data_IF_758857746655
#
_entry.id   IF_758857746655
#
_cell.length_a   1.000
_cell.length_b   1.000
_cell.length_c   1.000
_cell.angle_alpha   90.00
_cell.angle_beta   90.00
_cell.angle_gamma   90.00
#
_symmetry.space_group_name_H-M   'P 1'
#
loop_
_entity.id
_entity.type
_entity.pdbx_description
1 polymer ?
#
# COMPACT_ATOMS: atom_id res chain seq x y z
N UNK A 1 -3.41 21.90 -3.11
CA UNK A 1 -2.62 20.17 -3.02
C UNK A 1 -1.49 20.00 -3.59
N UNK A 2 -0.30 19.43 -3.47
CA UNK A 2 0.71 19.14 -4.10
C UNK A 2 0.79 17.53 -4.21
N UNK A 3 0.91 17.27 -5.28
CA UNK A 3 0.86 15.77 -5.64
C UNK A 3 2.61 15.53 -6.64
N UNK A 4 2.99 14.48 -5.90
CA UNK A 4 4.08 13.90 -6.96
C UNK A 4 3.60 13.22 -8.45
N UNK A 5 3.86 13.68 -9.41
CA UNK A 5 3.62 12.78 -10.90
C UNK A 5 4.95 12.41 -11.33
N UNK A 6 6.17 12.59 -11.23
CA UNK A 6 7.17 11.82 -11.66
C UNK A 6 8.71 12.08 -10.80
N UNK A 7 9.39 11.21 -10.83
CA UNK A 7 11.23 11.51 -10.35
C UNK A 7 11.69 11.70 -11.68
N UNK A 8 12.93 12.00 -11.26
CA UNK A 8 14.09 12.44 -12.48
C UNK A 8 15.47 10.45 -12.29
N UNK A 9 14.89 9.80 -11.07
CA UNK A 9 15.90 8.69 -11.25
C UNK A 9 15.34 7.50 -12.25
N UNK A 10 16.89 7.35 -12.59
CA UNK A 10 16.84 6.39 -13.81
C UNK A 10 16.06 4.79 -13.53
N UNK A 11 15.23 4.50 -14.37
CA UNK A 11 14.75 2.74 -14.52
C UNK A 11 16.25 2.21 -14.21
N UNK A 12 16.35 1.02 -13.74
CA UNK A 12 17.30 0.19 -14.03
C UNK A 12 16.56 -1.15 -14.29
N UNK A 13 15.64 -1.16 -13.65
CA UNK A 13 14.94 -2.76 -14.09
C UNK A 13 13.43 -2.74 -14.36
N UNK A 14 12.85 -3.61 -14.94
CA UNK A 14 11.32 -3.03 -15.06
C UNK A 14 10.89 -3.82 -13.66
N UNK A 15 10.08 -2.62 -13.23
CA UNK A 15 9.31 -2.98 -11.88
C UNK A 15 8.19 -3.86 -11.87
N UNK A 16 8.22 -4.94 -12.17
CA UNK A 16 7.43 -6.44 -12.24
C UNK A 16 6.68 -6.05 -10.83
N UNK A 17 7.45 -6.34 -10.00
CA UNK A 17 6.72 -6.49 -8.45
C UNK A 17 6.12 -5.44 -8.09
N UNK A 18 6.02 -4.24 -8.92
CA UNK A 18 5.91 -3.15 -8.52
C UNK A 18 4.14 -3.17 -9.22
N UNK A 19 4.21 -3.23 -10.11
CA UNK A 19 2.97 -3.34 -11.04
C UNK A 19 2.10 -4.64 -11.02
N UNK A 20 3.10 -5.67 -10.38
CA UNK A 20 1.78 -6.56 -9.52
C UNK A 20 0.65 -6.45 -8.62
N UNK A 21 1.58 -6.37 -7.67
CA UNK A 21 1.44 -5.56 -6.29
C UNK A 21 0.29 -4.30 -6.74
N UNK A 22 0.04 -3.15 -7.81
CA UNK A 22 -1.08 -2.39 -8.12
C UNK A 22 -1.70 -3.33 -8.67
N UNK A 23 -1.50 -4.17 -10.02
CA UNK A 23 -2.99 -5.33 -10.71
C UNK A 23 -3.90 -5.50 -9.23
N UNK A 24 -3.10 -6.74 -8.29
CA UNK A 24 -3.83 -7.57 -7.20
C UNK A 24 -4.89 -6.69 -6.26
N UNK A 25 -4.02 -4.99 -6.05
CA UNK A 25 -4.98 -4.04 -4.93
C UNK A 25 -6.09 -3.55 -5.84
N UNK A 26 -5.94 -3.07 -7.40
CA UNK A 26 -6.54 -2.83 -8.12
C UNK A 26 -7.91 -3.95 -8.37
N UNK A 27 -7.93 -5.44 -8.64
CA UNK A 27 -8.56 -6.53 -8.87
C UNK A 27 -9.43 -6.62 -7.56
N UNK A 28 -8.69 -6.61 -6.53
CA UNK A 28 -9.57 -6.87 -5.09
C UNK A 28 -10.55 -5.80 -5.23
N UNK A 29 -10.22 -4.61 -5.22
CA UNK A 29 -10.43 -3.45 -5.15
C UNK A 29 -12.06 -3.40 -5.50
N UNK A 30 -11.80 -3.50 -7.34
CA UNK A 30 -13.16 -3.89 -8.08
C UNK A 30 -13.88 -5.12 -8.03
N UNK A 31 -13.67 -6.06 -7.20
CA UNK A 31 -14.28 -7.23 -6.75
C UNK A 31 -15.24 -7.27 -5.55
N UNK A 32 -14.56 -5.96 -4.34
CA UNK A 32 -14.92 -5.14 -3.25
C UNK A 32 -16.46 -4.25 -3.44
N UNK A 33 -16.06 -3.77 -4.28
CA UNK A 33 -17.15 -2.64 -4.62
C UNK A 33 -17.89 -2.50 -6.12
N UNK A 34 -18.08 -3.51 -7.08
CA UNK A 34 -18.03 -3.66 -8.23
C UNK A 34 -18.61 -4.85 -8.41
N UNK A 35 -18.54 -6.07 -7.72
CA UNK A 35 -18.67 -7.18 -8.27
C UNK A 35 -19.32 -8.48 -6.85
N UNK A 36 -18.96 -7.97 -6.23
CA UNK A 36 -19.61 -8.55 -4.83
C UNK A 36 -20.78 -7.63 -4.25
N UNK A 37 -21.89 -8.26 -4.24
CA UNK A 37 -22.91 -8.55 -3.54
C UNK A 37 -23.01 -7.40 -2.36
N UNK A 38 -23.98 -6.28 -2.18
CA UNK A 38 -23.40 -5.06 -1.27
C UNK A 38 -23.85 -5.97 0.15
N UNK A 39 -24.32 -6.64 0.51
CA UNK A 39 -24.97 -7.53 1.97
C UNK A 39 -23.63 -8.28 1.84
N UNK A 40 -22.53 -8.60 1.02
CA UNK A 40 -21.38 -10.04 1.57
C UNK A 40 -20.07 -9.09 2.05
N UNK A 41 -20.29 -7.31 1.71
CA UNK A 41 -19.00 -6.32 1.97
C UNK A 41 -18.98 -6.60 3.10
N UNK A 42 -19.54 -6.50 4.74
CA UNK A 42 -19.20 -6.54 5.82
C UNK A 42 -18.63 -7.58 6.18
N UNK A 43 -19.42 -9.23 5.97
CA UNK A 43 -18.85 -9.80 6.00
C UNK A 43 -16.83 -10.52 5.37
N UNK A 44 -17.23 -10.07 3.98
CA UNK A 44 -15.50 -9.52 3.49
C UNK A 44 -15.07 -9.36 4.76
N UNK A 45 -14.89 -7.74 4.62
CA UNK A 45 -14.22 -6.85 5.48
C UNK A 45 -14.37 -7.78 6.66
N UNK A 46 -15.03 -8.27 7.80
CA UNK A 46 -14.62 -8.63 8.78
C UNK A 46 -14.02 -10.04 8.72
N UNK A 47 -13.22 -10.70 7.73
CA UNK A 47 -13.00 -11.96 7.39
C UNK A 47 -11.13 -11.43 7.23
N UNK A 48 -11.35 -10.35 6.21
CA UNK A 48 -9.86 -10.11 5.59
C UNK A 48 -9.64 -8.90 6.18
N UNK A 49 -9.96 -8.01 6.56
CA UNK A 49 -9.37 -6.80 7.16
C UNK A 49 -8.54 -7.17 8.85
N UNK A 50 -7.97 -5.81 8.86
CA UNK A 50 -7.09 -6.19 10.59
C UNK A 50 -8.39 -5.37 11.27
N UNK A 51 -8.37 -6.30 12.65
CA UNK A 51 -9.11 -5.81 13.75
C UNK A 51 -8.39 -5.41 14.81
N UNK A 52 -7.58 -4.76 15.35
CA UNK A 52 -6.37 -4.66 16.24
C UNK A 52 -7.00 -5.15 17.90
N UNK A 53 -8.12 -5.75 18.17
CA UNK A 53 -9.15 -6.27 19.18
C UNK A 53 -8.79 -7.56 18.78
N UNK A 54 -9.05 -8.28 17.59
CA UNK A 54 -8.87 -9.87 17.46
C UNK A 54 -7.48 -9.99 16.06
N UNK A 55 -6.38 -9.80 16.58
CA UNK A 55 -5.39 -9.60 14.82
C UNK A 55 -5.30 -11.20 14.97
N UNK A 56 -4.79 -11.44 13.69
CA UNK A 56 -4.45 -12.81 13.33
C UNK A 56 -3.12 -12.49 11.98
N UNK A 57 -1.96 -13.06 12.20
CA UNK A 57 -1.09 -13.43 10.95
C UNK A 57 -1.96 -13.39 9.51
N UNK A 58 -2.52 -13.83 9.07
CA UNK A 58 -3.69 -13.87 8.14
C UNK A 58 -4.39 -12.35 7.85
N UNK A 59 -5.04 -11.66 9.00
CA UNK A 59 -5.17 -10.27 8.55
C UNK A 59 -4.59 -9.53 8.67
N UNK A 60 -3.56 -9.09 9.11
CA UNK A 60 -1.98 -8.31 9.02
C UNK A 60 -1.76 -8.31 7.77
N UNK A 61 -1.83 -9.41 6.80
CA UNK A 61 -1.37 -9.51 5.41
C UNK A 61 -2.65 -9.10 4.11
N UNK A 62 -3.70 -9.82 4.57
CA UNK A 62 -4.63 -9.58 3.47
C UNK A 62 -5.50 -8.31 3.66
N UNK A 63 -4.88 -7.60 4.74
CA UNK A 63 -5.97 -6.21 4.95
C UNK A 63 -5.01 -5.33 4.28
N UNK A 64 -3.84 -5.72 4.26
CA UNK A 64 -2.84 -4.62 2.78
C UNK A 64 -3.15 -4.69 1.51
N UNK A 65 -4.38 -5.63 0.98
CA UNK A 65 -5.08 -5.56 -0.23
C UNK A 65 -6.04 -5.28 -0.24
N UNK A 66 -6.68 -4.81 0.95
CA UNK A 66 -8.22 -4.00 0.73
C UNK A 66 -8.00 -2.88 0.76
N UNK A 67 -9.12 -2.37 0.62
CA UNK A 67 -8.81 -0.43 0.32
C UNK A 67 -10.51 -0.24 0.92
N UNK A 68 -10.21 0.53 2.09
CA UNK A 68 -11.99 1.09 2.35
C UNK A 68 -12.82 2.37 1.03
N UNK A 69 -12.12 3.09 -0.01
CA UNK A 69 -12.89 3.58 -1.00
C UNK A 69 -11.99 3.94 -2.03
N UNK A 70 -12.47 4.55 -3.16
CA UNK A 70 -11.89 5.21 -4.31
C UNK A 70 -10.56 5.93 -4.10
N UNK A 71 -11.06 7.14 -3.41
CA UNK A 71 -9.35 7.92 -3.01
C UNK A 71 -8.47 7.22 -2.13
N UNK A 72 -8.47 6.48 -1.42
CA UNK A 72 -7.86 5.46 -0.59
C UNK A 72 -6.97 4.64 -1.95
N UNK A 73 -7.40 3.91 -2.57
CA UNK A 73 -6.97 2.89 -3.64
C UNK A 73 -6.22 3.50 -4.54
N UNK A 74 -6.83 4.72 -4.47
CA UNK A 74 -5.95 5.95 -6.05
C UNK A 74 -4.56 6.52 -5.32
N UNK A 75 -4.91 6.89 -4.15
CA UNK A 75 -3.70 7.75 -3.61
C UNK A 75 -2.45 6.59 -3.18
N UNK A 76 -2.73 5.15 -2.90
CA UNK A 76 -1.77 4.10 -2.59
C UNK A 76 -1.00 4.15 -3.77
N UNK A 77 -1.96 3.47 -4.54
CA UNK A 77 -1.42 3.25 -5.96
C UNK A 77 -0.84 4.03 -6.41
N UNK A 78 -0.94 5.62 -6.90
CA UNK A 78 -0.46 6.68 -7.44
C UNK A 78 1.43 6.83 -6.32
N UNK A 79 1.35 6.80 -4.92
CA UNK A 79 2.59 6.49 -4.78
C UNK A 79 3.28 5.08 -4.86
N UNK A 80 2.22 4.05 -4.91
CA UNK A 80 3.66 2.86 -5.18
C UNK A 80 4.26 3.27 -6.66
N UNK A 81 3.32 3.28 -7.50
CA UNK A 81 3.51 3.78 -9.11
C UNK A 81 4.85 4.76 -9.09
N UNK A 82 4.64 5.87 -8.26
CA UNK A 82 6.35 7.02 -8.35
C UNK A 82 7.42 6.25 -7.46
N UNK A 83 7.20 5.90 -6.28
CA UNK A 83 8.56 5.83 -5.87
C UNK A 83 8.45 3.84 -6.11
N UNK A 84 7.53 2.94 -5.79
CA UNK A 84 8.05 1.68 -5.90
C UNK A 84 8.58 1.28 -6.92
N UNK A 85 9.07 1.47 -8.07
CA UNK A 85 9.69 1.12 -9.05
C UNK A 85 11.39 1.18 -8.79
N UNK A 86 11.79 2.45 -7.93
CA UNK A 86 12.67 3.24 -8.29
C UNK A 86 13.61 2.16 -6.55
N UNK A 87 12.79 1.55 -5.89
CA UNK A 87 12.99 0.78 -4.72
C UNK A 87 12.89 -0.70 -5.01
N UNK A 88 12.17 -0.93 -6.34
CA UNK A 88 12.43 -2.53 -6.56
C UNK A 88 13.59 -2.62 -7.54
N UNK A 89 14.37 -1.30 -8.43
CA UNK A 89 15.17 -1.37 -8.80
C UNK A 89 16.55 -1.49 -8.04
N UNK A 90 16.65 -1.11 -7.02
CA UNK A 90 17.65 -1.06 -6.28
C UNK A 90 17.88 -2.43 -5.12
N UNK A 91 16.72 -2.86 -4.57
CA UNK A 91 16.30 -4.34 -3.97
C UNK A 91 16.61 -5.48 -5.02
N UNK A 92 16.01 -5.23 -6.27
CA UNK A 92 15.75 -6.59 -6.83
C UNK A 92 14.56 -7.11 -6.75
N UNK A 93 13.58 -7.85 -7.26
CA UNK A 93 12.52 -8.42 -7.17
C UNK A 93 11.62 -9.39 -6.27
N UNK A 94 12.93 -10.13 -5.62
CA UNK A 94 12.49 -10.98 -4.73
C UNK A 94 13.11 -10.01 -3.08
N UNK A 95 13.41 -9.27 -3.17
CA UNK A 95 14.03 -9.00 -1.82
C UNK A 95 13.05 -7.60 -1.88
N UNK A 96 12.44 -6.44 -2.46
CA UNK A 96 11.04 -5.82 -2.65
C UNK A 96 9.80 -6.81 -2.23
N UNK A 97 9.00 -7.30 -2.91
CA UNK A 97 8.44 -8.02 -2.35
C UNK A 97 8.70 -8.84 -0.67
N UNK A 98 9.56 -8.59 0.02
CA UNK A 98 10.35 -9.62 1.20
C UNK A 98 9.87 -7.73 1.70
N UNK A 99 10.40 -6.89 1.41
CA UNK A 99 10.43 -5.72 2.07
C UNK A 99 9.39 -5.15 1.90
N UNK A 100 8.47 -5.05 1.14
CA UNK A 100 7.21 -4.45 1.03
C UNK A 100 5.96 -5.16 2.09
N UNK A 101 6.31 -6.72 2.27
CA UNK A 101 5.19 -7.52 3.11
C UNK A 101 5.84 -7.08 4.81
N UNK A 102 7.25 -7.06 4.57
CA UNK A 102 8.13 -6.79 6.09
C UNK A 102 7.60 -4.88 6.69
N UNK A 103 7.56 -4.25 5.84
CA UNK A 103 7.32 -2.90 6.19
C UNK A 103 5.49 -2.93 6.53
N UNK A 104 4.84 -3.41 5.65
CA UNK A 104 3.36 -3.11 5.59
C UNK A 104 2.88 -4.65 7.45
N UNK A 105 3.44 -5.95 7.24
CA UNK A 105 3.92 -6.08 8.65
C UNK A 105 3.70 -5.43 9.94
N UNK A 106 4.97 -4.77 9.77
CA UNK A 106 5.88 -3.57 10.85
C UNK A 106 5.25 -2.83 11.28
N UNK A 107 4.32 -2.06 10.46
CA UNK A 107 2.91 -1.11 10.81
C UNK A 107 1.73 -1.43 11.14
N UNK A 108 1.04 -2.39 10.44
CA UNK A 108 0.03 -3.20 11.68
C UNK A 108 0.23 -3.62 12.66
N UNK A 109 1.61 -4.28 12.90
CA UNK A 109 2.02 -4.41 14.69
C UNK A 109 2.07 -3.28 15.32
N UNK A 110 2.78 -2.42 14.55
CA UNK A 110 2.74 -0.57 15.62
C UNK A 110 1.07 -0.33 15.45
N UNK A 111 0.57 -0.51 14.74
CA UNK A 111 -1.08 -0.12 14.64
C UNK A 111 -2.02 -0.56 15.89
N UNK A 112 -1.66 -1.85 16.10
CA UNK A 112 -2.22 -2.97 16.90
C UNK A 112 -1.71 -2.63 18.32
N UNK A 113 -0.49 -2.12 18.20
CA UNK A 113 0.02 -1.10 20.09
C UNK A 113 -0.65 -0.65 19.98
N UNK A 114 -0.38 0.48 19.53
CA UNK A 114 -1.63 1.88 19.28
C UNK A 114 -3.08 1.79 19.71
N UNK A 115 -3.64 1.49 18.70
CA UNK A 115 -5.13 0.95 18.80
C UNK A 115 -5.76 -0.42 19.51
N UNK A 116 -5.17 -0.71 20.74
CA UNK A 116 -5.40 -2.21 21.40
C UNK A 116 -6.54 -2.29 21.86
N UNK A 117 -7.51 -2.96 21.14
CA UNK A 117 -9.07 -3.73 21.78
C UNK A 117 -9.90 -2.69 21.06
N UNK A 118 -9.51 -1.84 19.61
CA UNK A 118 -10.16 -0.95 18.87
C UNK A 118 -11.02 -2.26 17.95
N UNK A 119 -12.55 -2.06 17.55
CA UNK A 119 -12.86 -3.06 17.00
C UNK A 119 -13.04 -2.44 15.85
N UNK A 120 -12.59 -1.35 15.45
CA UNK A 120 -12.78 -0.59 13.84
C UNK A 120 -11.70 -0.90 12.93
N UNK A 121 -12.49 -2.21 11.94
CA UNK A 121 -11.23 -2.78 10.96
C UNK A 121 -10.43 -2.05 10.03
N UNK A 122 -9.04 -2.47 9.60
CA UNK A 122 -7.97 -1.23 8.81
C UNK A 122 -7.76 -2.02 8.16
N UNK A 123 -7.54 -1.46 6.55
CA UNK A 123 -7.47 -1.54 5.57
C UNK A 123 -6.57 -0.93 4.61
N UNK A 124 -5.21 -1.61 4.10
CA UNK A 124 -4.84 -0.05 2.84
C UNK A 124 -3.31 -0.80 2.70
N UNK A 125 -2.84 -0.41 1.81
CA UNK A 125 -1.55 -0.95 1.89
C UNK A 125 -0.05 0.06 2.42
N UNK A 126 -1.19 1.41 2.59
CA UNK A 126 -0.25 2.52 3.06
C UNK A 126 1.13 2.17 3.77
N UNK A 127 1.00 1.00 5.00
CA UNK A 127 1.70 1.19 5.78
C UNK A 127 2.94 0.70 4.96
N UNK A 128 3.10 -0.64 4.67
CA UNK A 128 3.77 -1.13 3.43
C UNK A 128 4.73 0.22 2.34
N UNK A 129 3.42 1.44 1.70
CA UNK A 129 4.07 1.96 0.95
C UNK A 129 4.68 3.18 1.76
N UNK A 130 4.66 3.38 2.92
CA UNK A 130 5.50 4.23 4.09
C UNK A 130 6.74 3.30 4.10
N UNK A 131 6.89 2.23 4.19
CA UNK A 131 7.95 1.52 3.99
C UNK A 131 8.92 2.46 2.51
N UNK A 132 8.04 1.97 1.66
CA UNK A 132 8.80 2.24 0.53
C UNK A 132 8.94 3.82 0.14
N UNK A 133 8.45 4.60 0.78
CA UNK A 133 8.76 6.12 0.79
C UNK A 133 9.75 6.29 2.17
N UNK A 134 9.77 6.02 2.92
CA UNK A 134 11.12 6.10 4.04
C UNK A 134 12.11 5.85 3.58
N UNK A 135 12.65 4.20 2.70
CA UNK A 135 13.64 3.72 1.59
C UNK A 135 14.06 4.84 0.62
N UNK A 136 13.11 5.34 0.12
CA UNK A 136 13.60 6.20 -1.23
C UNK A 136 13.94 7.12 -0.53
N UNK A 137 13.81 8.15 0.30
CA UNK A 137 13.96 9.16 0.87
C UNK A 137 15.48 9.05 1.55
N UNK A 138 15.78 8.01 2.10
CA UNK A 138 16.85 6.93 2.59
C UNK A 138 18.24 7.20 1.30
N UNK A 139 17.63 6.67 0.37
CA UNK A 139 18.00 5.93 -0.75
C UNK A 139 18.88 7.19 -2.08
N UNK A 140 17.41 8.30 -1.75
CA UNK A 140 17.84 9.10 -2.67
C UNK A 140 17.57 10.72 -1.98
N UNK A 141 18.63 11.15 -1.35
CA UNK A 141 18.03 12.44 -0.43
C UNK A 141 17.92 13.49 -1.52
N UNK A 142 19.19 13.46 -2.60
CA UNK A 142 18.74 14.65 -3.35
C UNK A 142 18.16 14.19 -4.77
N UNK A 143 16.99 13.26 -4.84
CA UNK A 143 16.19 13.11 -5.91
C UNK A 143 15.62 14.33 -6.49
N UNK A 144 14.96 14.69 -7.62
CA UNK A 144 14.00 16.08 -7.86
C UNK A 144 12.53 15.15 -8.29
N UNK A 145 11.98 15.39 -7.15
CA UNK A 145 10.26 15.11 -7.25
C UNK A 145 9.68 15.93 -7.94
N UNK A 146 9.08 16.07 -9.08
CA UNK A 146 8.07 16.98 -9.45
C UNK A 146 6.69 16.88 -8.90
N UNK A 147 6.63 17.72 -8.24
CA UNK A 147 5.07 18.11 -7.47
C UNK A 147 3.82 18.96 -8.91
N UNK A 148 2.70 18.65 -8.91
CA UNK A 148 1.74 19.27 -10.01
C UNK A 148 0.92 19.75 -8.50
N UNK A 149 0.60 21.44 -8.78
CA UNK A 149 -0.26 22.06 -7.88
C UNK A 149 -1.99 21.75 -8.72
N UNK A 150 -2.52 20.78 -8.16
CA UNK A 150 -4.07 21.14 -8.16
C UNK A 150 -5.11 22.00 -7.48
N UNK A 151 -5.48 22.53 -8.00
CA UNK A 151 -6.20 23.76 -7.52
C UNK A 151 -7.70 23.22 -7.60
N UNK A 152 -7.72 22.75 -6.33
CA UNK A 152 -9.60 22.26 -5.87
C UNK A 152 -10.00 23.72 -5.49
#
# INVERSE_FOLDING_TARGET
MFFPYKDDNPRILFPFVTYTIIGINSLVFIYQYFILPPDLLGPIISTYALTPADPSVFTVFTSMFMHGGLMHIIFNMWFLWIFGDNIESVLGHKRFVLFYLLCGGGAALLQIQINTGSQIPMVGASGAIAGVLGAYLFRFPRATVHLSLIHI
#
